data_IF_631787798900
#
_entry.id   IF_631787798900
#
_cell.length_a   1.000
_cell.length_b   1.000
_cell.length_c   1.000
_cell.angle_alpha   90.00
_cell.angle_beta   90.00
_cell.angle_gamma   90.00
#
_symmetry.space_group_name_H-M   'P 1'
#
loop_
_entity.id
_entity.type
_entity.pdbx_description
1 polymer ?
#
# COMPACT_ATOMS: atom_id res chain seq x y z
N UNK A 1 -71.47 -7.25 62.23
CA UNK A 1 -70.09 -7.60 62.91
C UNK A 1 -69.36 -6.05 63.25
N UNK A 2 -68.94 -5.55 64.06
CA UNK A 2 -67.74 -4.65 63.68
C UNK A 2 -66.53 -4.58 64.19
N UNK A 3 -65.50 -3.78 63.61
CA UNK A 3 -64.94 -2.80 64.23
C UNK A 3 -63.70 -1.73 63.59
N UNK A 4 -63.81 -0.63 63.94
CA UNK A 4 -63.44 0.65 63.43
C UNK A 4 -61.99 0.45 64.05
N UNK A 5 -61.15 0.98 63.13
CA UNK A 5 -60.19 2.54 63.77
C UNK A 5 -59.56 3.09 62.61
N UNK A 6 -59.87 4.50 62.90
CA UNK A 6 -59.89 5.19 61.87
C UNK A 6 -58.70 6.33 62.28
N UNK A 7 -58.07 6.68 61.46
CA UNK A 7 -57.40 8.37 61.07
C UNK A 7 -55.96 8.33 62.37
N UNK A 8 -55.37 9.50 62.04
CA UNK A 8 -55.41 10.64 61.18
C UNK A 8 -53.76 11.65 61.35
N UNK A 9 -53.86 12.15 60.18
CA UNK A 9 -53.32 13.98 59.39
C UNK A 9 -51.81 13.88 60.43
N UNK A 10 -51.64 14.92 58.62
CA UNK A 10 -50.57 16.13 58.76
C UNK A 10 -49.05 16.07 59.23
N UNK A 11 -47.93 16.61 58.83
CA UNK A 11 -48.25 17.92 57.73
C UNK A 11 -46.83 17.74 57.15
N UNK A 12 -46.80 18.40 55.97
CA UNK A 12 -45.16 19.45 55.45
C UNK A 12 -43.92 18.56 55.59
N UNK A 13 -43.17 18.81 54.36
CA UNK A 13 -42.67 19.60 53.43
C UNK A 13 -42.21 19.81 52.17
N UNK A 14 -42.59 20.51 51.59
CA UNK A 14 -42.10 20.40 49.86
C UNK A 14 -40.53 20.44 49.58
N UNK A 15 -39.63 19.29 48.76
CA UNK A 15 -39.09 19.85 47.69
C UNK A 15 -39.33 19.42 46.60
N UNK A 16 -39.42 20.60 45.88
CA UNK A 16 -39.82 20.98 44.23
C UNK A 16 -38.30 20.75 43.38
N UNK A 17 -39.24 19.64 42.72
CA UNK A 17 -38.12 19.85 40.98
C UNK A 17 -38.70 20.53 40.09
N UNK A 18 -38.46 21.37 39.29
CA UNK A 18 -38.99 21.90 38.28
C UNK A 18 -38.75 21.28 36.95
N UNK A 19 -39.61 20.71 36.09
CA UNK A 19 -39.43 20.41 34.74
C UNK A 19 -39.74 21.67 34.02
N UNK A 20 -38.48 22.85 33.31
CA UNK A 20 -38.51 23.36 32.29
C UNK A 20 -37.96 22.97 30.95
N UNK A 21 -38.49 23.37 29.96
CA UNK A 21 -37.92 23.30 28.84
C UNK A 21 -36.91 24.33 28.08
N UNK A 22 -35.68 23.36 27.44
CA UNK A 22 -35.33 24.09 26.71
C UNK A 22 -34.19 23.37 25.72
N UNK A 23 -35.09 23.38 24.59
CA UNK A 23 -34.09 22.61 23.47
C UNK A 23 -33.90 24.09 22.86
N UNK A 24 -32.72 24.56 22.94
CA UNK A 24 -31.44 25.32 22.23
C UNK A 24 -30.96 24.66 21.14
N UNK A 25 -31.33 24.91 20.20
CA UNK A 25 -30.65 24.09 18.73
C UNK A 25 -29.52 24.45 18.98
N UNK A 26 -28.59 24.22 19.08
CA UNK A 26 -26.97 24.26 18.52
C UNK A 26 -26.96 23.95 16.61
N UNK A 27 -27.52 25.42 16.49
CA UNK A 27 -26.94 25.16 15.15
C UNK A 27 -25.43 25.87 15.13
N UNK A 28 -24.63 24.64 15.21
CA UNK A 28 -23.27 25.08 14.43
C UNK A 28 -23.15 25.67 13.35
N UNK A 29 -23.07 26.83 13.14
CA UNK A 29 -22.46 27.90 12.27
C UNK A 29 -21.10 27.23 11.50
N UNK A 30 -21.16 26.43 10.76
CA UNK A 30 -20.16 25.94 9.61
C UNK A 30 -20.45 27.29 8.85
N UNK A 31 -19.39 28.45 9.57
CA UNK A 31 -18.81 29.23 8.46
C UNK A 31 -17.75 28.58 7.72
N UNK A 32 -18.56 28.50 6.22
CA UNK A 32 -17.86 27.86 5.11
C UNK A 32 -16.85 28.96 4.54
N UNK A 33 -15.76 29.20 4.98
CA UNK A 33 -14.93 29.90 4.54
C UNK A 33 -14.25 29.78 3.05
N UNK A 34 -14.48 30.53 2.21
CA UNK A 34 -14.24 30.79 0.39
C UNK A 34 -13.26 30.16 0.17
N UNK A 35 -14.03 28.80 -0.74
CA UNK A 35 -13.33 27.75 -0.87
C UNK A 35 -12.32 28.00 -1.76
N UNK A 36 -10.68 27.22 -1.13
CA UNK A 36 -9.70 27.35 -1.63
C UNK A 36 -10.06 26.11 -2.90
N UNK A 37 -9.16 26.92 -4.52
CA UNK A 37 -9.66 25.89 -5.45
C UNK A 37 -9.17 24.53 -5.45
N UNK A 38 -10.06 23.49 -5.56
CA UNK A 38 -10.23 22.43 -5.64
C UNK A 38 -8.64 22.18 -6.07
N UNK A 39 -7.51 21.08 -5.52
CA UNK A 39 -6.15 20.89 -6.26
C UNK A 39 -6.65 20.29 -7.59
N UNK A 40 -6.14 20.68 -8.45
CA UNK A 40 -6.22 20.62 -9.88
C UNK A 40 -4.81 19.43 -10.05
N UNK A 41 -5.50 17.98 -9.89
CA UNK A 41 -5.28 16.84 -10.01
C UNK A 41 -4.65 16.84 -11.93
N UNK A 42 -3.63 15.72 -11.52
CA UNK A 42 -3.55 15.56 -13.33
C UNK A 42 -4.96 14.79 -13.81
N UNK A 43 -4.78 15.31 -14.90
CA UNK A 43 -6.01 14.20 -16.09
C UNK A 43 -5.27 12.56 -16.27
N UNK A 44 -6.21 11.48 -16.17
CA UNK A 44 -5.73 10.17 -16.17
C UNK A 44 -5.39 10.42 -17.47
N UNK A 45 -3.95 9.36 -17.47
CA UNK A 45 -2.97 8.81 -18.39
C UNK A 45 -3.95 8.17 -19.79
N UNK A 46 -3.55 8.01 -20.74
CA UNK A 46 -3.70 7.37 -21.79
C UNK A 46 -2.80 7.16 -22.70
N UNK A 47 -2.65 5.35 -22.85
CA UNK A 47 -2.07 4.69 -23.48
C UNK A 47 -2.23 5.17 -25.43
N UNK A 48 -0.77 4.93 -25.84
CA UNK A 48 -0.45 5.15 -26.88
C UNK A 48 -0.90 4.02 -27.80
N UNK A 49 -1.30 3.06 -27.50
CA UNK A 49 -1.45 1.51 -28.23
C UNK A 49 0.19 1.10 -28.55
N UNK A 50 1.33 1.53 -28.31
CA UNK A 50 2.71 0.99 -28.65
C UNK A 50 2.53 -0.35 -28.08
N UNK A 51 1.96 -0.91 -26.66
CA UNK A 51 2.73 -1.79 -25.84
C UNK A 51 1.55 -3.22 -26.01
N UNK A 52 0.59 -2.43 -27.17
CA UNK A 52 -0.63 -3.59 -27.77
C UNK A 52 0.19 -4.62 -28.53
N UNK A 53 1.16 -4.42 -29.43
CA UNK A 53 1.56 -5.26 -30.38
C UNK A 53 2.09 -6.46 -30.02
N UNK A 54 2.32 -6.40 -28.36
CA UNK A 54 2.94 -7.32 -27.71
C UNK A 54 2.05 -8.69 -27.47
N UNK A 55 2.44 -9.58 -26.88
CA UNK A 55 1.25 -10.65 -27.22
C UNK A 55 1.66 -10.42 -25.37
N UNK A 56 0.31 -10.97 -24.45
CA UNK A 56 -0.49 -10.73 -23.17
C UNK A 56 -1.34 -11.47 -22.27
N UNK A 57 -1.47 -12.13 -21.41
CA UNK A 57 -1.72 -12.84 -20.86
C UNK A 57 -2.70 -11.70 -19.26
N UNK A 58 -3.56 -11.85 -19.44
CA UNK A 58 -4.37 -11.50 -18.04
C UNK A 58 -4.26 -12.37 -17.53
N UNK A 59 -4.02 -12.83 -15.74
CA UNK A 59 -3.80 -13.66 -15.05
C UNK A 59 -5.27 -13.66 -14.35
N UNK A 60 -5.99 -12.78 -13.94
CA UNK A 60 -6.85 -12.63 -13.21
C UNK A 60 -8.18 -11.54 -14.11
N UNK A 61 -9.19 -11.46 -13.67
CA UNK A 61 -10.07 -10.33 -14.23
C UNK A 61 -9.84 -9.11 -13.63
N UNK A 62 -9.15 -9.45 -12.09
CA UNK A 62 -9.33 -7.83 -10.95
C UNK A 62 -7.85 -7.29 -11.26
N UNK A 63 -7.15 -8.05 -11.25
CA UNK A 63 -5.03 -7.87 -11.47
C UNK A 63 -4.37 -8.61 -12.12
N UNK A 64 -2.93 -8.20 -12.80
CA UNK A 64 -2.14 -8.81 -13.34
C UNK A 64 -2.08 -9.07 -14.93
N UNK A 65 -0.83 -8.62 -15.31
CA UNK A 65 -0.91 -8.99 -16.84
C UNK A 65 0.61 -9.39 -17.41
N UNK A 66 0.56 -10.51 -18.03
CA UNK A 66 1.76 -11.43 -18.33
C UNK A 66 2.24 -11.08 -19.32
N UNK A 67 3.37 -10.56 -20.09
CA UNK A 67 3.91 -10.63 -21.45
C UNK A 67 4.83 -12.02 -21.65
N UNK A 68 4.29 -13.07 -22.23
CA UNK A 68 5.29 -14.36 -22.41
C UNK A 68 6.30 -13.77 -23.57
N UNK A 69 7.47 -13.73 -23.41
CA UNK A 69 8.68 -13.85 -24.53
C UNK A 69 9.07 -12.62 -24.26
N UNK A 70 8.85 -11.27 -24.11
CA UNK A 70 9.27 -9.79 -24.15
C UNK A 70 10.07 -9.69 -23.18
N UNK A 71 11.46 -9.29 -23.95
CA UNK A 71 12.40 -8.60 -22.86
C UNK A 71 12.20 -7.46 -22.62
N UNK A 72 12.39 -6.83 -21.35
CA UNK A 72 12.16 -5.48 -20.98
C UNK A 72 13.33 -5.12 -21.56
N UNK A 73 14.83 -5.29 -21.64
CA UNK A 73 16.09 -5.21 -22.32
C UNK A 73 15.78 -4.58 -23.88
N UNK A 74 15.21 -4.87 -24.19
CA UNK A 74 14.69 -5.08 -25.66
C UNK A 74 13.49 -3.69 -26.11
N UNK A 75 12.81 -3.06 -24.74
CA UNK A 75 11.72 -1.77 -24.97
C UNK A 75 12.24 -0.57 -23.94
N UNK A 76 13.28 -0.90 -23.01
CA UNK A 76 13.93 -0.01 -21.95
C UNK A 76 13.86 1.66 -22.55
N UNK A 77 14.24 1.27 -23.59
CA UNK A 77 15.01 2.74 -24.40
C UNK A 77 13.76 3.25 -25.00
N UNK A 78 12.53 2.37 -25.41
CA UNK A 78 11.47 3.19 -25.77
C UNK A 78 10.55 3.86 -25.12
N UNK A 79 10.61 5.07 -25.52
CA UNK A 79 9.55 6.00 -24.50
C UNK A 79 7.94 5.58 -24.69
N UNK A 80 7.59 5.42 -25.32
CA UNK A 80 5.93 5.05 -25.90
C UNK A 80 5.39 3.99 -25.12
N UNK A 81 6.46 2.66 -25.38
CA UNK A 81 6.18 1.72 -25.04
C UNK A 81 6.32 1.49 -23.46
N UNK A 82 7.37 2.32 -23.20
CA UNK A 82 7.86 2.61 -21.33
C UNK A 82 6.34 3.14 -20.73
N UNK A 83 5.99 4.02 -21.54
CA UNK A 83 4.86 5.01 -20.84
C UNK A 83 3.43 3.93 -20.65
N UNK A 84 3.04 3.04 -22.07
CA UNK A 84 2.80 2.51 -21.96
C UNK A 84 2.61 1.20 -20.99
N UNK A 85 3.66 0.41 -20.73
CA UNK A 85 4.00 -0.25 -19.69
C UNK A 85 3.59 0.26 -18.46
N UNK A 86 3.67 1.55 -18.00
CA UNK A 86 3.83 2.56 -16.54
C UNK A 86 2.05 2.27 -16.53
N UNK A 87 1.66 3.13 -17.48
CA UNK A 87 0.05 3.16 -17.38
C UNK A 87 -0.52 1.65 -17.31
N UNK A 88 -0.09 0.59 -18.00
CA UNK A 88 -0.85 -0.84 -17.84
C UNK A 88 -0.79 -1.44 -16.58
N UNK A 89 0.69 -1.19 -16.01
CA UNK A 89 0.79 -1.36 -14.28
C UNK A 89 -0.42 -0.89 -13.50
N UNK A 90 -0.24 0.37 -13.75
CA UNK A 90 -1.05 1.45 -13.18
C UNK A 90 -2.37 0.52 -13.40
N UNK A 91 -3.26 0.37 -14.22
CA UNK A 91 -4.30 -0.17 -14.60
C UNK A 91 -4.33 -1.54 -13.91
N UNK A 92 -3.42 -2.57 -14.43
CA UNK A 92 -3.70 -4.05 -13.93
C UNK A 92 -3.50 -4.42 -12.63
N UNK A 93 -2.33 -3.43 -11.90
CA UNK A 93 -1.64 -3.46 -10.82
C UNK A 93 -0.21 -3.78 -10.97
N UNK A 94 -0.15 -4.90 -11.47
CA UNK A 94 0.87 -5.70 -11.61
C UNK A 94 1.39 -5.92 -12.91
N UNK A 95 2.71 -6.38 -13.71
CA UNK A 95 2.99 -6.67 -14.67
C UNK A 95 3.81 -7.96 -14.30
N UNK A 96 4.35 -9.18 -14.82
CA UNK A 96 4.75 -10.20 -15.66
C UNK A 96 5.78 -10.30 -16.08
N UNK A 97 7.22 -11.13 -15.75
CA UNK A 97 8.10 -11.32 -17.30
C UNK A 97 9.05 -12.33 -16.65
N UNK A 98 9.26 -13.26 -17.68
CA UNK A 98 9.94 -14.59 -16.99
C UNK A 98 10.93 -14.43 -17.77
N UNK A 99 12.43 -15.21 -17.36
CA UNK A 99 13.60 -15.41 -18.23
C UNK A 99 14.07 -13.95 -18.56
N UNK A 100 14.13 -12.91 -17.64
CA UNK A 100 14.45 -11.65 -18.46
C UNK A 100 15.99 -11.47 -18.23
N UNK A 101 16.25 -11.14 -19.40
CA UNK A 101 18.18 -10.87 -19.67
C UNK A 101 18.32 -9.13 -18.87
N UNK A 102 17.25 -8.35 -18.32
CA UNK A 102 17.93 -7.39 -17.91
C UNK A 102 18.46 -7.39 -16.40
N UNK A 103 19.76 -6.77 -16.63
CA UNK A 103 20.52 -6.24 -15.36
C UNK A 103 19.74 -5.72 -14.49
N UNK A 104 20.04 -5.78 -13.24
CA UNK A 104 19.99 -5.02 -11.77
C UNK A 104 19.71 -3.27 -12.56
N UNK A 105 20.95 -2.81 -12.72
CA UNK A 105 20.89 -1.62 -12.59
C UNK A 105 19.93 -0.99 -14.57
N UNK A 106 19.94 -1.79 -15.00
CA UNK A 106 18.93 -1.45 -16.37
C UNK A 106 17.49 -1.33 -15.75
N UNK A 107 16.93 -2.18 -15.31
CA UNK A 107 15.64 -2.44 -14.40
C UNK A 107 15.47 -0.88 -13.35
N UNK A 108 16.74 -0.56 -12.49
CA UNK A 108 16.96 0.77 -11.77
C UNK A 108 16.61 1.87 -12.56
N UNK A 109 17.31 2.06 -13.81
CA UNK A 109 16.91 2.48 -14.61
C UNK A 109 15.57 2.68 -15.57
N UNK A 110 14.88 1.89 -15.60
CA UNK A 110 13.35 1.71 -16.25
C UNK A 110 12.72 2.17 -15.27
N UNK A 111 12.82 1.85 -13.93
CA UNK A 111 11.90 2.44 -13.04
C UNK A 111 11.80 3.67 -12.60
N UNK A 112 12.79 4.31 -12.64
CA UNK A 112 13.14 5.79 -12.52
C UNK A 112 12.35 6.76 -13.61
N UNK A 113 12.81 5.92 -15.18
CA UNK A 113 12.17 6.68 -16.49
C UNK A 113 10.84 6.60 -16.70
N UNK A 114 9.95 5.26 -15.56
CA UNK A 114 8.64 5.05 -15.63
C UNK A 114 8.32 5.93 -14.47
N UNK A 115 8.77 6.23 -13.62
CA UNK A 115 8.55 7.53 -12.71
C UNK A 115 8.59 9.34 -13.13
N UNK A 116 9.13 9.34 -14.22
CA UNK A 116 9.60 10.70 -14.76
C UNK A 116 8.22 10.78 -15.64
N UNK A 117 7.75 9.77 -16.58
CA UNK A 117 7.06 9.67 -17.30
C UNK A 117 5.87 9.53 -17.21
N UNK A 118 5.67 9.25 -15.88
CA UNK A 118 4.02 9.14 -15.06
C UNK A 118 3.89 10.42 -14.23
N UNK A 119 5.16 11.74 -14.40
CA UNK A 119 4.85 12.86 -13.23
C UNK A 119 5.11 12.85 -12.17
N UNK A 120 5.68 12.02 -11.70
CA UNK A 120 6.56 12.07 -10.03
C UNK A 120 6.98 13.36 -10.31
N UNK A 121 6.98 13.88 -8.77
CA UNK A 121 7.71 15.14 -8.36
C UNK A 121 9.40 14.90 -8.80
N UNK A 122 9.36 16.49 -9.33
CA UNK A 122 11.22 16.46 -9.91
C UNK A 122 12.45 16.25 -8.53
N UNK A 123 11.84 16.04 -7.16
CA UNK A 123 12.39 15.68 -5.96
C UNK A 123 12.62 14.32 -5.66
N UNK A 124 11.41 13.57 -6.78
CA UNK A 124 11.88 11.97 -6.76
C UNK A 124 13.13 10.99 -6.91
N UNK A 125 13.66 10.72 -6.24
CA UNK A 125 14.29 9.53 -6.83
C UNK A 125 13.91 8.12 -6.37
N UNK A 126 15.03 7.15 -5.85
CA UNK A 126 14.62 5.89 -6.05
C UNK A 126 14.42 5.46 -3.99
N UNK A 127 13.94 4.83 -3.85
CA UNK A 127 13.96 4.86 -2.40
C UNK A 127 15.06 3.98 -1.70
N UNK A 128 15.63 4.34 -0.48
CA UNK A 128 17.00 3.38 -0.32
C UNK A 128 16.50 3.18 0.99
N UNK A 129 16.47 1.90 1.78
CA UNK A 129 16.34 1.34 3.02
C UNK A 129 17.20 2.05 3.98
N UNK A 130 16.58 2.70 5.13
CA UNK A 130 17.25 3.62 6.32
C UNK A 130 18.40 2.87 6.95
N UNK A 131 18.56 1.55 6.67
CA UNK A 131 19.66 0.67 7.59
C UNK A 131 20.62 0.09 6.44
N UNK A 132 20.33 0.23 4.92
CA UNK A 132 21.16 -0.32 4.10
C UNK A 132 21.75 0.62 3.06
N UNK A 133 22.36 1.72 3.47
CA UNK A 133 22.46 2.51 2.07
C UNK A 133 24.23 2.36 1.66
N UNK A 134 24.67 1.42 2.40
CA UNK A 134 26.33 0.75 1.44
C UNK A 134 26.03 -0.40 0.37
N UNK A 135 24.72 -0.50 -0.13
CA UNK A 135 24.07 -2.06 -0.37
C UNK A 135 23.89 -2.74 0.83
N UNK A 136 23.87 -3.53 0.27
CA UNK A 136 24.30 -4.90 1.23
C UNK A 136 24.86 -5.24 2.08
N UNK A 137 26.34 -4.67 1.97
CA UNK A 137 27.35 -4.29 3.13
C UNK A 137 27.35 -5.14 4.49
N UNK A 138 25.92 -4.96 5.11
CA UNK A 138 25.78 -5.61 6.24
C UNK A 138 25.00 -6.79 5.87
N UNK A 139 24.68 -7.03 4.78
CA UNK A 139 23.84 -8.29 4.41
C UNK A 139 24.97 -9.42 3.59
N UNK A 140 26.01 -8.90 3.52
CA UNK A 140 27.29 -9.92 3.32
C UNK A 140 27.25 -10.46 1.78
N UNK A 141 26.18 -9.49 1.11
CA UNK A 141 25.89 -10.01 -0.60
C UNK A 141 26.81 -9.20 -1.36
N UNK A 142 27.64 -10.13 -1.75
CA UNK A 142 28.72 -9.12 -2.94
C UNK A 142 28.72 -8.66 -4.26
N UNK A 143 27.29 -8.96 -5.08
CA UNK A 143 27.11 -8.46 -6.17
C UNK A 143 26.82 -7.42 -7.04
N UNK A 144 26.29 -6.81 -6.10
CA UNK A 144 25.21 -5.10 -6.15
C UNK A 144 26.04 -4.28 -4.86
N UNK A 145 27.10 -3.56 -5.18
CA UNK A 145 27.20 -2.23 -4.43
C UNK A 145 26.65 -0.77 -4.89
N UNK A 146 24.88 -1.38 -5.03
CA UNK A 146 24.55 0.04 -5.25
C UNK A 146 23.27 0.15 -4.01
N UNK A 147 23.10 1.59 -3.16
CA UNK A 147 22.41 2.00 -2.32
C UNK A 147 20.83 2.09 -3.20
N UNK A 148 20.68 2.01 -4.08
CA UNK A 148 19.26 2.03 -4.40
C UNK A 148 18.53 0.82 -5.41
N UNK A 149 19.27 -0.53 -5.28
CA UNK A 149 18.78 -1.21 -5.63
C UNK A 149 19.10 -2.54 -3.97
N UNK A 150 17.78 -3.08 -3.57
CA UNK A 150 18.11 -3.47 -2.17
C UNK A 150 17.65 -4.78 -2.39
N UNK A 151 18.89 -5.85 -1.62
CA UNK A 151 18.70 -7.42 -1.51
C UNK A 151 17.99 -7.89 -1.15
N UNK A 152 16.84 -8.68 -1.16
CA UNK A 152 16.42 -9.25 -0.47
C UNK A 152 16.45 -11.23 -0.88
N UNK A 153 17.25 -11.71 0.58
CA UNK A 153 17.95 -13.06 0.53
C UNK A 153 17.47 -13.68 1.67
N UNK A 154 16.08 -14.86 1.47
CA UNK A 154 15.66 -15.32 2.36
C UNK A 154 16.78 -16.27 3.36
N UNK A 155 18.07 -16.36 2.91
CA UNK A 155 18.96 -16.65 4.28
C UNK A 155 19.89 -15.83 5.03
N UNK A 156 19.78 -14.45 4.45
CA UNK A 156 20.28 -13.82 5.34
C UNK A 156 18.91 -12.86 6.29
N UNK A 157 17.47 -13.07 6.07
CA UNK A 157 16.32 -12.45 6.42
C UNK A 157 15.99 -13.54 7.31
N UNK A 158 16.43 -14.82 7.28
CA UNK A 158 16.04 -15.86 8.19
C UNK A 158 16.62 -16.01 9.48
N UNK A 159 18.02 -15.67 9.12
CA UNK A 159 19.55 -15.63 10.47
C UNK A 159 18.75 -14.10 11.04
N UNK A 160 18.92 -13.06 11.00
CA UNK A 160 18.83 -12.02 11.30
C UNK A 160 17.75 -11.50 11.45
N UNK A 161 16.27 -11.95 11.06
CA UNK A 161 15.20 -11.75 11.39
C UNK A 161 14.15 -12.96 11.78
N UNK A 162 14.37 -13.69 11.55
CA UNK A 162 13.73 -15.18 11.83
C UNK A 162 12.19 -15.07 11.02
N UNK A 163 12.33 -14.44 10.17
CA UNK A 163 11.32 -14.26 8.87
C UNK A 163 10.51 -15.92 8.41
N UNK A 164 11.01 -16.92 8.57
CA UNK A 164 10.87 -17.94 7.70
C UNK A 164 8.88 -18.34 8.94
N UNK A 165 8.06 -18.78 8.22
CA UNK A 165 7.17 -19.18 8.77
C UNK A 165 6.88 -20.72 8.26
N UNK A 166 7.22 -21.89 8.38
CA UNK A 166 7.24 -22.93 7.78
C UNK A 166 6.19 -23.87 8.75
N UNK A 167 5.79 -24.62 8.09
CA UNK A 167 4.63 -25.75 8.79
C UNK A 167 4.70 -26.26 10.17
N UNK A 168 3.83 -25.95 10.95
CA UNK A 168 3.99 -25.61 11.92
C UNK A 168 4.16 -24.41 12.96
N UNK A 169 4.68 -23.00 12.11
CA UNK A 169 4.57 -21.81 13.04
C UNK A 169 3.02 -21.53 13.37
N UNK A 170 3.61 -21.04 14.65
CA UNK A 170 1.67 -20.44 15.35
C UNK A 170 1.75 -18.64 14.76
N UNK A 171 2.39 -18.44 13.87
CA UNK A 171 2.12 -16.82 13.28
C UNK A 171 1.31 -16.85 11.79
N UNK A 172 0.69 -16.21 11.62
CA UNK A 172 -0.14 -16.50 10.31
C UNK A 172 0.49 -15.32 9.49
N UNK A 173 0.54 -16.18 7.90
CA UNK A 173 1.42 -15.00 7.18
C UNK A 173 0.76 -13.51 6.41
N UNK A 174 -0.78 -13.66 6.86
CA UNK A 174 -1.56 -12.66 6.50
C UNK A 174 -1.20 -11.25 7.08
N UNK A 175 -0.20 -11.51 8.30
CA UNK A 175 -0.01 -9.91 8.51
C UNK A 175 1.41 -9.18 7.67
N UNK A 176 2.32 -9.94 6.72
CA UNK A 176 2.57 -9.27 5.85
C UNK A 176 1.81 -9.02 4.94
N UNK A 177 0.92 -8.90 4.62
CA UNK A 177 0.40 -7.96 3.68
C UNK A 177 0.03 -6.57 3.23
N UNK A 178 0.80 -5.47 2.50
CA UNK A 178 1.01 -4.30 2.56
C UNK A 178 1.28 -3.78 1.08
N UNK A 179 1.33 -2.60 0.95
CA UNK A 179 2.05 -1.33 0.30
C UNK A 179 3.59 -1.41 0.19
N UNK A 180 4.67 -0.89 -0.07
CA UNK A 180 5.67 -0.52 0.32
C UNK A 180 6.05 0.51 0.89
N UNK A 181 6.60 0.19 1.77
CA UNK A 181 7.19 2.06 2.37
C UNK A 181 5.99 2.70 2.74
N UNK A 182 4.97 2.37 3.02
CA UNK A 182 3.87 3.30 3.24
C UNK A 182 3.85 3.95 4.94
N UNK A 183 4.72 4.09 5.14
CA UNK A 183 5.20 4.91 6.34
C UNK A 183 5.97 6.19 6.12
N UNK A 184 6.52 6.25 4.81
CA UNK A 184 7.51 7.44 4.02
C UNK A 184 6.12 8.61 3.87
N UNK A 185 6.27 9.82 4.26
CA UNK A 185 5.51 10.75 3.50
C UNK A 185 5.59 10.88 1.62
N UNK A 186 6.25 10.33 1.20
CA UNK A 186 6.72 10.52 0.43
C UNK A 186 6.85 8.47 -0.37
N UNK A 187 6.07 7.72 -0.74
CA UNK A 187 6.08 6.22 -0.49
C UNK A 187 6.37 5.86 -2.24
N UNK A 188 6.58 4.77 -2.26
CA UNK A 188 7.48 4.09 -3.90
C UNK A 188 6.06 4.64 -4.46
N UNK A 189 5.86 4.64 -5.89
CA UNK A 189 4.81 4.47 -6.84
C UNK A 189 5.00 3.33 -7.55
N UNK A 190 6.46 2.81 -7.83
CA UNK A 190 6.85 1.58 -8.56
C UNK A 190 7.49 1.05 -8.04
N UNK A 191 7.26 -0.53 -8.23
CA UNK A 191 8.34 -1.51 -7.85
C UNK A 191 8.62 -2.43 -9.22
N UNK A 192 10.39 -2.80 -9.24
CA UNK A 192 10.70 -3.21 -9.88
C UNK A 192 11.52 -4.44 -9.36
N UNK A 193 11.07 -5.85 -9.39
CA UNK A 193 11.81 -6.87 -8.99
C UNK A 193 12.08 -7.70 -9.46
N UNK A 194 13.26 -8.31 -9.65
CA UNK A 194 13.53 -9.19 -10.13
C UNK A 194 14.01 -10.85 -9.63
N UNK A 195 13.70 -11.55 -9.72
CA UNK A 195 14.79 -13.08 -8.78
C UNK A 195 15.80 -13.22 -9.58
N UNK A 196 16.79 -13.04 -8.70
CA UNK A 196 18.22 -13.84 -9.01
C UNK A 196 18.34 -15.19 -9.28
N UNK A 197 17.42 -15.84 -7.91
CA UNK A 197 17.80 -17.21 -7.40
C UNK A 197 16.28 -18.09 -6.85
N UNK A 198 15.69 -18.56 -7.61
CA UNK A 198 14.51 -18.91 -7.15
C UNK A 198 14.82 -20.09 -5.82
N UNK A 199 14.06 -19.95 -5.46
CA UNK A 199 13.85 -21.97 -4.76
C UNK A 199 13.23 -23.03 -5.18
N UNK A 200 13.52 -24.03 -4.75
CA UNK A 200 12.85 -24.93 -5.10
C UNK A 200 10.91 -25.05 -4.98
N UNK A 201 10.66 -24.78 -4.41
CA UNK A 201 9.46 -24.60 -3.62
C UNK A 201 9.46 -23.79 -2.91
N UNK A 202 8.08 -23.02 -2.64
CA UNK A 202 8.13 -21.52 -1.99
C UNK A 202 8.77 -20.71 -2.04
N UNK A 203 8.70 -19.01 -1.48
CA UNK A 203 9.12 -17.80 -2.16
C UNK A 203 8.03 -17.03 -2.82
N UNK A 204 6.99 -17.92 -2.90
CA UNK A 204 6.24 -16.78 -4.15
C UNK A 204 5.75 -15.47 -3.45
N UNK A 205 5.08 -15.00 -4.37
CA UNK A 205 4.21 -13.28 -4.25
C UNK A 205 2.85 -13.55 -4.23
N UNK A 206 1.68 -13.33 -3.18
CA UNK A 206 0.69 -12.70 -3.43
C UNK A 206 0.24 -10.94 -3.91
N UNK A 207 -0.60 -10.75 -4.50
CA UNK A 207 -0.85 -9.84 -4.79
C UNK A 207 -2.15 -9.45 -4.61
N UNK A 208 -2.82 -8.12 -4.69
CA UNK A 208 -4.38 -8.01 -4.40
C UNK A 208 -4.87 -6.45 -4.67
N UNK A 209 -5.73 -6.23 -5.55
CA UNK A 209 -6.13 -5.32 -6.55
C UNK A 209 -7.21 -4.32 -5.21
N UNK A 210 -6.17 -3.23 -5.08
CA UNK A 210 -6.39 -2.19 -4.24
C UNK A 210 -7.60 -1.34 -4.93
N UNK A 211 -7.66 -1.07 -5.99
CA UNK A 211 -9.14 -0.99 -6.57
C UNK A 211 -10.67 -1.94 -6.44
N UNK A 212 -9.84 -3.06 -6.66
CA UNK A 212 -10.90 -4.01 -6.61
C UNK A 212 -11.69 -4.09 -4.89
N UNK A 213 -10.47 -3.65 -3.94
CA UNK A 213 -11.19 -3.97 -2.56
C UNK A 213 -12.07 -2.77 -1.73
N UNK A 214 -11.57 -1.83 -2.63
CA UNK A 214 -12.33 -0.74 -2.80
C UNK A 214 -14.04 -0.65 -3.46
N UNK A 215 -13.85 -1.13 -4.34
CA UNK A 215 -15.21 -1.32 -5.05
C UNK A 215 -16.11 -2.65 -4.02
N UNK A 216 -15.50 -3.44 -3.82
CA UNK A 216 -16.03 -4.65 -2.89
C UNK A 216 -16.67 -4.01 -1.29
N UNK A 217 -15.97 -2.89 -1.21
CA UNK A 217 -17.05 -2.03 -0.16
C UNK A 217 -18.32 -1.35 -0.39
N UNK A 218 -19.46 -1.65 0.45
CA UNK A 218 -21.06 -1.08 -0.04
C UNK A 218 -20.88 0.70 0.03
N UNK A 219 -21.79 1.18 -0.30
CA UNK A 219 -21.42 2.53 -0.99
C UNK A 219 -21.86 3.43 0.37
N UNK A 220 -21.86 2.65 1.77
CA UNK A 220 -21.77 3.44 3.16
C UNK A 220 -20.27 2.92 3.24
N UNK A 221 -19.57 2.21 3.19
CA UNK A 221 -18.57 1.93 3.46
C UNK A 221 -17.27 2.70 3.16
N UNK A 222 -17.52 2.83 1.38
CA UNK A 222 -16.94 3.54 0.83
C UNK A 222 -16.63 4.98 1.28
N UNK A 223 -17.98 5.63 1.65
CA UNK A 223 -18.20 7.23 1.88
C UNK A 223 -17.73 7.43 3.29
N UNK A 224 -17.61 5.77 4.04
CA UNK A 224 -16.41 6.42 5.42
C UNK A 224 -15.51 6.08 5.27
N UNK A 225 -14.88 4.82 4.34
CA UNK A 225 -13.58 5.05 4.18
C UNK A 225 -12.54 6.10 3.65
N UNK A 226 -13.66 6.97 2.25
CA UNK A 226 -13.32 8.31 1.68
C UNK A 226 -12.70 9.75 3.10
N UNK A 227 -13.51 9.55 4.77
CA UNK A 227 -13.47 10.11 5.23
C UNK A 227 -12.12 9.82 6.25
N UNK A 228 -11.76 8.84 6.04
CA UNK A 228 -9.92 7.81 7.00
C UNK A 228 -9.18 8.78 6.60
N UNK A 229 -8.45 9.19 7.77
CA UNK A 229 -7.16 9.53 7.38
C UNK A 229 -6.12 8.13 7.92
N UNK A 230 -5.37 7.55 8.13
CA UNK A 230 -4.52 6.26 8.65
C UNK A 230 -3.06 6.93 8.84
N UNK A 231 -2.53 6.84 10.32
CA UNK A 231 -1.15 7.24 10.67
C UNK A 231 -0.44 5.85 10.14
N UNK A 232 0.26 5.17 9.08
CA UNK A 232 1.32 4.23 8.89
C UNK A 232 2.30 4.38 10.04
N UNK A 233 3.41 3.28 10.50
CA UNK A 233 3.69 3.00 11.25
C UNK A 233 4.76 2.27 11.28
N UNK A 234 5.78 2.00 10.81
CA UNK A 234 6.90 1.24 10.83
C UNK A 234 7.93 1.01 11.96
N UNK A 235 7.28 0.53 12.96
CA UNK A 235 7.65 0.68 14.51
C UNK A 235 8.75 -0.39 14.59
N UNK A 236 8.65 -1.57 14.27
CA UNK A 236 9.79 -2.75 13.75
C UNK A 236 11.27 -1.93 13.03
N UNK A 237 11.10 -0.83 12.30
CA UNK A 237 12.87 -0.48 11.77
C UNK A 237 13.20 0.17 13.17
N UNK A 238 12.30 0.48 14.29
CA UNK A 238 13.22 1.21 15.40
C UNK A 238 13.76 -0.17 16.50
N UNK A 239 13.49 -1.34 16.01
CA UNK A 239 13.77 -2.38 17.06
C UNK A 239 14.87 -2.75 16.29
N UNK A 240 15.19 -2.63 14.97
CA UNK A 240 16.37 -3.35 13.93
C UNK A 240 17.32 -2.35 14.52
N UNK A 241 17.26 -1.49 15.58
CA UNK A 241 18.24 -0.59 16.29
C UNK A 241 18.90 -1.56 17.90
N UNK A 242 17.95 -2.64 18.42
CA UNK A 242 18.64 -3.43 18.85
C UNK A 242 19.28 -4.52 18.92
N UNK A 243 19.38 -4.74 17.42
CA UNK A 243 20.01 -6.04 17.13
C UNK A 243 21.24 -5.47 16.00
N UNK A 244 21.60 -3.77 16.46
CA UNK A 244 22.94 -3.56 16.12
C UNK A 244 22.65 -2.98 14.68
N UNK A 245 21.56 -2.88 13.59
CA UNK A 245 21.61 -1.95 12.66
C UNK A 245 21.53 -0.45 12.97
N UNK A 246 22.63 -0.21 11.97
CA UNK A 246 22.75 1.36 11.85
C UNK A 246 21.88 2.17 11.01
N UNK A 247 20.80 3.25 11.60
CA UNK A 247 20.57 4.15 10.86
C UNK A 247 21.66 5.44 10.22
N UNK A 248 21.35 5.75 9.18
CA UNK A 248 22.14 6.94 8.97
C UNK A 248 21.40 8.13 8.97
N UNK A 249 21.59 8.82 9.81
CA UNK A 249 20.70 10.23 10.04
C UNK A 249 20.96 10.66 8.97
N UNK A 250 20.26 11.71 8.87
CA UNK A 250 20.15 12.79 6.83
C UNK A 250 20.18 12.42 6.44
N UNK A 251 19.92 11.12 5.78
CA UNK A 251 19.62 10.24 4.06
C UNK A 251 18.31 10.49 3.86
N UNK A 252 18.18 11.21 2.73
CA UNK A 252 17.56 11.13 1.73
C UNK A 252 16.50 10.02 1.10
N UNK A 253 15.56 9.48 1.91
CA UNK A 253 14.85 7.81 1.11
C UNK A 253 13.94 8.13 -0.20
N UNK A 254 14.91 8.49 -1.12
CA UNK A 254 14.35 9.10 -2.56
C UNK A 254 13.21 10.09 -2.51
N UNK A 255 13.24 10.57 -1.19
CA UNK A 255 12.88 12.33 -1.62
C UNK A 255 13.31 13.27 -0.21
N UNK A 256 13.69 14.38 -0.55
CA UNK A 256 13.62 15.41 0.77
C UNK A 256 12.91 14.98 1.80
N UNK A 257 11.88 14.99 1.70
CA UNK A 257 10.69 15.17 3.14
C UNK A 257 10.67 13.72 3.73
N UNK A 258 11.48 12.44 2.99
CA UNK A 258 12.01 11.22 3.48
C UNK A 258 12.64 11.15 4.37
N UNK A 259 13.24 11.54 5.47
CA UNK A 259 14.15 11.75 5.90
C UNK A 259 13.82 11.36 7.85
N UNK A 260 12.40 11.57 8.45
CA UNK A 260 12.20 11.27 9.64
C UNK A 260 12.48 9.71 10.04
N UNK A 261 13.00 9.49 11.58
CA UNK A 261 13.56 8.34 12.40
C UNK A 261 12.44 7.84 12.71
N UNK A 262 11.90 8.41 13.04
CA UNK A 262 10.03 7.86 13.75
C UNK A 262 9.27 6.80 12.73
N UNK A 263 9.76 6.78 11.51
CA UNK A 263 9.06 6.06 10.36
C UNK A 263 7.14 5.91 10.42
N UNK A 264 7.04 7.28 10.07
CA UNK A 264 5.38 7.32 10.90
C UNK A 264 5.52 8.62 9.87
N UNK A 265 3.94 8.12 9.04
CA UNK A 265 3.31 9.48 7.97
C UNK A 265 1.98 8.79 8.03
N UNK A 266 0.98 9.90 7.59
CA UNK A 266 -0.63 10.43 7.62
C UNK A 266 -0.90 9.82 6.58
N UNK A 267 -1.55 9.35 5.80
CA UNK A 267 -2.33 9.10 4.63
C UNK A 267 -3.74 8.44 4.51
N UNK A 268 -4.56 9.10 3.60
CA UNK A 268 -6.19 8.78 3.18
C UNK A 268 -5.52 7.17 3.22
N UNK A 269 -7.04 6.66 4.09
CA UNK A 269 -7.22 5.44 3.35
C UNK A 269 -8.11 5.00 2.05
N UNK A 270 -8.89 5.93 1.61
CA UNK A 270 -8.57 5.26 0.06
C UNK A 270 -7.89 6.61 -0.34
N UNK A 271 -7.18 6.62 -1.74
CA UNK A 271 -6.36 7.30 -2.07
C UNK A 271 -6.57 7.06 -3.71
N UNK A 272 -6.25 8.11 -4.46
CA UNK A 272 -6.22 7.99 -6.38
C UNK A 272 -5.20 8.06 -6.74
N UNK A 273 -4.86 7.07 -7.70
CA UNK A 273 -3.92 6.84 -8.40
C UNK A 273 -3.97 8.11 -9.58
N UNK A 274 -2.99 8.66 -9.57
CA UNK A 274 -2.60 10.35 -10.33
C UNK A 274 -2.46 9.78 -11.84
N UNK A 275 -2.31 8.18 -12.45
CA UNK A 275 -1.66 7.38 -13.68
C UNK A 275 -3.64 7.26 -14.34
N UNK A 276 -4.20 6.69 -13.27
CA UNK A 276 -5.51 6.42 -13.63
C UNK A 276 -6.50 7.10 -13.60
N UNK A 277 -6.49 8.09 -12.22
CA UNK A 277 -7.73 8.57 -11.75
C UNK A 277 -8.66 7.85 -10.61
N UNK A 278 -8.10 6.64 -10.89
CA UNK A 278 -9.08 5.45 -9.83
C UNK A 278 -9.12 5.60 -8.70
N UNK A 279 -10.18 5.31 -7.57
CA UNK A 279 -9.94 5.36 -6.45
C UNK A 279 -9.56 3.49 -5.94
N UNK A 280 -8.37 4.02 -4.88
CA UNK A 280 -8.19 2.75 -4.24
C UNK A 280 -7.85 2.64 -2.96
N UNK A 281 -7.98 0.94 -2.27
CA UNK A 281 -7.67 1.21 -0.65
C UNK A 281 -6.61 0.95 -0.22
N UNK A 282 -6.24 1.96 1.06
CA UNK A 282 -4.99 2.06 1.32
C UNK A 282 -4.41 1.44 2.30
N UNK A 283 -5.19 2.52 3.59
CA UNK A 283 -4.97 1.92 4.25
C UNK A 283 -5.27 0.54 5.39
N UNK A 284 -4.50 -0.45 4.91
CA UNK A 284 -4.49 -1.88 5.56
C UNK A 284 -3.13 -2.36 5.86
N UNK A 285 -3.46 -3.24 6.48
CA UNK A 285 -2.14 -4.27 5.89
C UNK A 285 -1.13 -3.85 6.98
N UNK A 286 0.09 -4.16 6.69
CA UNK A 286 1.49 -4.51 7.61
C UNK A 286 1.57 -2.99 8.19
N UNK A 287 1.59 -1.86 6.97
CA UNK A 287 1.86 -0.53 7.35
C UNK A 287 0.85 0.52 8.91
N UNK A 288 -0.38 -0.43 8.79
CA UNK A 288 -1.23 -0.14 10.22
C UNK A 288 -1.07 -0.86 11.22
N UNK A 289 -0.20 -2.11 11.33
CA UNK A 289 0.17 -2.99 12.31
C UNK A 289 0.29 -2.16 13.87
N UNK A 290 1.46 -1.30 13.61
CA UNK A 290 1.61 -0.04 15.04
C UNK A 290 0.59 0.76 14.46
N UNK A 291 0.33 1.37 13.50
CA UNK A 291 -0.19 2.58 13.07
C UNK A 291 -1.71 2.66 13.97
N UNK A 292 -2.42 3.65 13.38
CA UNK A 292 -3.72 4.01 13.83
C UNK A 292 -4.64 4.73 13.04
N UNK A 293 -6.36 4.51 12.89
CA UNK A 293 -6.92 5.87 12.25
C UNK A 293 -7.07 7.20 13.51
N UNK A 294 -6.96 8.14 12.22
CA UNK A 294 -6.56 9.19 12.68
C UNK A 294 -8.25 9.92 13.34
N UNK A 295 -8.15 10.55 15.09
CA UNK A 295 -9.08 10.90 15.35
C UNK A 295 -9.92 9.77 15.82
N UNK A 296 -9.49 8.74 15.93
CA UNK A 296 -10.58 7.61 16.34
C UNK A 296 -9.53 6.99 17.57
N UNK A 297 -11.01 6.41 18.70
CA UNK A 297 -10.04 5.04 19.65
C UNK A 297 -9.55 4.22 19.08
N UNK A 298 -8.60 3.64 20.38
CA UNK A 298 -7.59 2.72 19.79
C UNK A 298 -8.81 1.63 19.33
N UNK A 299 -9.82 1.21 20.24
CA UNK A 299 -10.44 0.04 20.18
C UNK A 299 -11.06 0.48 18.27
N UNK A 300 -11.69 1.37 18.21
CA UNK A 300 -12.20 1.83 16.68
C UNK A 300 -11.29 1.42 15.71
N UNK A 301 -9.67 2.05 16.03
CA UNK A 301 -8.73 1.41 15.36
C UNK A 301 -8.68 0.30 15.12
N UNK A 302 -8.40 -0.50 16.22
CA UNK A 302 -8.13 -1.55 16.00
C UNK A 302 -9.84 -2.80 15.33
N UNK A 303 -10.65 -2.35 15.76
CA UNK A 303 -11.72 -2.77 14.89
C UNK A 303 -11.51 -2.76 13.63
N UNK A 304 -11.24 -1.69 12.74
CA UNK A 304 -11.12 -1.20 11.40
C UNK A 304 -9.79 -1.80 10.90
N UNK A 305 -8.62 -1.92 11.30
CA UNK A 305 -7.24 -3.07 11.21
C UNK A 305 -8.06 -4.07 10.55
N UNK A 306 -8.46 -5.00 11.92
CA UNK A 306 -8.82 -6.29 11.41
C UNK A 306 -10.13 -6.30 10.37
N UNK A 307 -10.88 -5.10 10.25
CA UNK A 307 -12.45 -5.69 9.29
C UNK A 307 -11.18 -5.00 7.80
N UNK A 308 -10.36 -4.50 7.78
CA UNK A 308 -9.73 -4.46 6.13
C UNK A 308 -8.93 -5.42 5.48
N UNK A 309 -8.34 -5.80 6.74
CA UNK A 309 -7.15 -7.02 6.57
C UNK A 309 -7.86 -7.85 6.34
N UNK A 310 -8.96 -8.03 6.85
CA UNK A 310 -10.05 -8.99 6.62
C UNK A 310 -10.82 -8.93 4.84
N UNK A 311 -10.92 -8.09 4.86
CA UNK A 311 -11.45 -7.89 3.25
C UNK A 311 -10.45 -8.21 1.91
N UNK A 312 -8.85 -8.23 2.59
CA UNK A 312 -8.16 -8.19 1.44
C UNK A 312 -7.98 -9.84 1.45
N UNK A 313 -8.04 -10.88 3.01
CA UNK A 313 -7.43 -12.27 3.15
C UNK A 313 -8.91 -12.99 2.77
N UNK A 314 -9.75 -12.53 2.69
CA UNK A 314 -11.35 -13.14 2.75
C UNK A 314 -11.70 -13.59 1.23
N UNK A 315 -11.03 -12.38 0.39
CA UNK A 315 -11.71 -11.67 -1.14
C UNK A 315 -10.50 -12.54 -1.95
N UNK A 316 -10.77 -14.01 -2.33
CA UNK A 316 -9.51 -14.94 -2.85
C UNK A 316 -9.65 -14.09 -4.57
N UNK A 317 -10.77 -13.76 -4.97
CA UNK A 317 -11.25 -13.37 -6.12
C UNK A 317 -10.48 -12.04 -7.04
N UNK A 318 -9.90 -11.40 -5.91
CA UNK A 318 -9.29 -10.22 -5.87
C UNK A 318 -7.57 -10.10 -5.75
N UNK A 319 -7.23 -11.72 -5.72
CA UNK A 319 -5.84 -12.14 -5.53
C UNK A 319 -5.33 -12.83 -6.71
N UNK A 320 -4.21 -12.95 -6.54
CA UNK A 320 -3.58 -13.41 -7.75
C UNK A 320 -1.82 -13.74 -6.83
N UNK A 321 -1.55 -15.32 -7.36
CA UNK A 321 0.03 -15.63 -6.42
C UNK A 321 0.82 -15.97 -7.30
N UNK A 322 2.04 -15.47 -7.78
CA UNK A 322 2.92 -15.62 -8.87
C UNK A 322 3.84 -16.26 -7.67
N UNK A 323 4.34 -17.49 -8.70
CA UNK A 323 5.47 -18.47 -8.77
C UNK A 323 6.30 -18.06 -9.56
N UNK A 324 7.65 -18.07 -8.65
CA UNK A 324 8.97 -17.44 -9.50
C UNK A 324 9.82 -18.51 -10.37
N UNK A 325 9.96 -18.15 -11.05
CA UNK A 325 11.52 -18.80 -11.57
C UNK A 325 12.58 -17.90 -11.36
N UNK A 326 13.70 -18.66 -11.99
CA UNK A 326 14.92 -17.64 -12.07
C UNK A 326 14.86 -16.53 -13.15
N UNK A 327 15.43 -15.41 -13.21
CA UNK A 327 15.33 -14.40 -13.95
C UNK A 327 13.92 -13.45 -13.71
N UNK A 328 12.54 -14.56 -13.20
CA UNK A 328 11.47 -13.44 -13.39
C UNK A 328 11.61 -12.02 -13.04
N UNK A 329 10.79 -11.17 -13.57
CA UNK A 329 10.74 -10.00 -12.85
C UNK A 329 8.88 -9.27 -12.95
N UNK A 330 8.86 -8.67 -11.69
CA UNK A 330 7.26 -8.27 -11.71
C UNK A 330 7.67 -6.32 -11.83
N UNK A 331 6.73 -5.64 -12.33
CA UNK A 331 6.63 -4.00 -12.15
C UNK A 331 5.44 -4.15 -11.72
N UNK A 332 5.11 -3.66 -10.26
CA UNK A 332 3.83 -3.37 -10.00
C UNK A 332 4.04 -2.06 -9.74
N UNK A 333 2.05 -1.41 -9.24
CA UNK A 333 2.20 0.29 -8.96
C UNK A 333 1.64 -0.12 -7.45
N UNK A 334 2.71 0.16 -6.56
CA UNK A 334 2.21 0.19 -5.30
C UNK A 334 0.59 1.12 -4.69
N UNK A 335 0.44 1.96 -5.41
CA UNK A 335 -0.92 2.58 -6.00
C UNK A 335 -2.04 1.67 -5.62
N UNK A 336 -1.77 1.01 -6.41
CA UNK A 336 -3.02 0.07 -7.35
C UNK A 336 -3.16 -1.83 -6.70
N UNK A 337 -1.69 -1.90 -6.06
CA UNK A 337 -2.14 -3.56 -5.36
C UNK A 337 -1.58 -3.28 -3.85
N UNK A 338 -1.73 -4.24 -2.84
CA UNK A 338 -1.08 -4.95 -2.13
C UNK A 338 -0.42 -5.75 -2.58
N UNK A 339 0.82 -6.41 -1.30
CA UNK A 339 1.24 -7.70 -1.71
C UNK A 339 1.79 -8.33 -0.43
N UNK A 340 2.21 -9.69 -0.70
CA UNK A 340 2.56 -10.64 0.22
C UNK A 340 3.44 -11.42 -0.30
N UNK A 341 4.75 -11.74 0.44
CA UNK A 341 5.66 -12.84 0.13
C UNK A 341 5.19 -13.91 1.25
N UNK A 342 5.30 -14.99 0.87
CA UNK A 342 5.10 -16.64 1.23
C UNK A 342 6.19 -16.40 2.04
N UNK A 343 6.49 -16.71 3.15
CA UNK A 343 7.63 -16.89 4.11
C UNK A 343 7.70 -18.61 4.29
N UNK A 344 7.53 -19.52 3.54
CA UNK A 344 7.55 -20.82 3.10
C UNK A 344 8.85 -21.38 2.73
N UNK A 345 9.80 -20.58 2.35
CA UNK A 345 11.26 -21.21 1.51
C UNK A 345 12.09 -21.92 3.00
N UNK A 346 11.87 -23.04 2.85
CA UNK A 346 12.51 -23.82 3.83
C UNK A 346 13.75 -24.61 3.57
N UNK A 347 13.65 -24.74 2.52
CA UNK A 347 14.97 -25.16 1.18
C UNK A 347 15.74 -24.57 0.39
N UNK A 348 16.69 -24.42 0.41
CA UNK A 348 17.24 -23.14 -0.81
C UNK A 348 17.05 -22.22 -0.15
N UNK A 349 17.62 -21.43 -1.34
CA UNK A 349 17.55 -19.71 -0.82
C UNK A 349 16.82 -18.92 -2.33
N UNK A 350 15.91 -18.03 -1.70
CA UNK A 350 15.41 -17.22 -2.54
C UNK A 350 15.85 -15.73 -2.41
N UNK A 351 16.66 -15.17 -3.62
CA UNK A 351 17.62 -13.80 -3.41
C UNK A 351 16.97 -12.93 -4.83
N UNK A 352 16.27 -11.98 -4.37
CA UNK A 352 15.69 -11.17 -5.28
C UNK A 352 16.42 -9.31 -5.40
N UNK A 353 16.66 -8.91 -6.56
CA UNK A 353 17.11 -7.05 -6.41
C UNK A 353 15.36 -6.47 -6.76
N UNK A 354 15.49 -5.30 -5.71
CA UNK A 354 14.05 -4.01 -5.52
C UNK A 354 14.57 -3.16 -5.79
N UNK A 355 13.99 -2.38 -6.99
CA UNK A 355 14.04 -1.33 -6.86
C UNK A 355 12.54 -0.52 -6.72
N UNK A 356 12.49 0.67 -6.22
CA UNK A 356 11.25 1.45 -5.52
C UNK A 356 11.74 2.63 -6.01
N UNK A 357 10.93 2.88 -7.32
CA UNK A 357 10.83 5.00 -7.56
C UNK A 357 9.69 5.15 -6.32
N UNK A 358 10.44 6.48 -5.90
CA UNK A 358 9.60 7.26 -4.95
C UNK A 358 8.32 7.95 -5.49
N UNK A 359 7.18 8.06 -5.48
CA UNK A 359 5.81 8.76 -5.99
C UNK A 359 5.57 9.86 -5.16
N UNK A 360 4.46 10.60 -5.46
CA UNK A 360 3.45 11.60 -4.88
C UNK A 360 3.13 10.98 -3.38
N UNK A 361 3.02 12.65 -2.69
CA UNK A 361 2.36 12.28 -1.27
C UNK A 361 1.32 11.57 -1.62
N UNK A 362 0.42 10.82 -0.82
CA UNK A 362 -0.67 10.27 -1.44
C UNK A 362 -2.05 11.08 -1.03
N UNK A 363 -3.12 11.17 -2.24
CA UNK A 363 -3.90 12.07 -1.59
C UNK A 363 -5.54 11.45 -2.09
N UNK A 364 -6.36 11.66 -1.53
CA UNK A 364 -7.55 11.30 -2.31
C UNK A 364 -8.22 12.80 -2.78
N UNK A 365 -8.96 12.67 -4.21
CA UNK A 365 -9.52 13.34 -4.97
C UNK A 365 -10.98 13.00 -4.73
N UNK A 366 -11.84 13.66 -4.05
CA UNK A 366 -13.05 13.37 -3.96
C UNK A 366 -14.22 13.55 -6.10
N UNK A 367 -13.56 13.78 -6.66
CA UNK A 367 -13.82 14.07 -7.99
C UNK A 367 -13.25 12.52 -9.12
N UNK A 368 -12.54 11.93 -8.34
CA UNK A 368 -11.79 10.29 -8.49
C UNK A 368 -12.96 9.61 -8.54
N UNK A 369 -13.05 8.52 -9.65
CA UNK A 369 -14.08 7.67 -10.26
C UNK A 369 -13.50 6.51 -9.41
N UNK A 370 -14.68 5.27 -9.32
CA UNK A 370 -14.09 3.54 -9.44
C UNK A 370 -13.79 3.42 -10.67
N UNK A 371 -12.71 2.28 -10.31
CA UNK A 371 -12.24 2.00 -12.20
C UNK A 371 -13.60 1.03 -12.59
N UNK A 372 -14.40 0.59 -12.36
CA UNK A 372 -15.97 -0.29 -12.65
C UNK A 372 -16.54 0.79 -13.23
N UNK A 373 -16.77 2.28 -12.73
CA UNK A 373 -17.55 3.63 -13.29
C UNK A 373 -16.67 4.44 -14.16
N UNK A 374 -15.57 3.96 -14.34
CA UNK A 374 -14.45 5.26 -15.63
C UNK A 374 -14.80 3.54 -16.28
N UNK A 375 -14.63 2.21 -16.43
CA UNK A 375 -14.39 1.29 -17.54
C UNK A 375 -15.90 1.24 -18.17
N UNK A 376 -17.75 1.78 -17.71
CA UNK A 376 -18.60 1.86 -17.83
C UNK A 376 -18.43 2.60 -18.82
N UNK A 377 -18.32 4.43 -18.33
CA UNK A 377 -18.26 5.58 -18.69
C UNK A 377 -17.71 5.43 -20.10
N UNK A 378 -16.39 4.43 -21.01
CA UNK A 378 -15.51 4.42 -21.89
C UNK A 378 -16.83 3.89 -22.81
N UNK A 379 -17.40 2.53 -22.25
CA UNK A 379 -18.15 1.49 -22.92
C UNK A 379 -19.50 2.00 -23.36
N UNK A 380 -20.15 2.97 -22.92
CA UNK A 380 -21.43 3.62 -23.15
C UNK A 380 -21.18 4.79 -24.09
#
# INVERSE_FOLDING_TARGET
MGLVCTSAFNSHTAILFPTVYNLTSYQADFMMTAGEPAPCHPLPHRKSGALDNFKYIETSPALGREYPGLQLSSIIDDEEIVRDLAITASERGVLFFDHQDIAPSELKRLILKIGELMGNPKEAGLHRHAFSIKGNEELNIPEVDDPDILILSSAVQNTNFNVALPVGSRKFASWGWHSDESHEKYPPAYTGFKIAKSPPTGGDTLFVSSYGLYEYLSDPWQKFAESLTATHHAAEYLRHKDVGFKFHDNVKRGHPENVDLDFKASHPVVRTNPVTGWKGLYGVGWGLIDGSFDNMTEDESNLLKQYFLRVITDNSNLQIRKRWGDDGVAIWDNRAVHHNPTYDVVDGERTTFRVAGVGEKPYFDPNSTSRTEFLRKQRA
#
